data_IF_163010186354
#
_entry.id   IF_163010186354
#
_cell.length_a   1.000
_cell.length_b   1.000
_cell.length_c   1.000
_cell.angle_alpha   90.00
_cell.angle_beta   90.00
_cell.angle_gamma   90.00
#
_symmetry.space_group_name_H-M   'P 1'
#
loop_
_entity.id
_entity.type
_entity.pdbx_description
1 polymer ?
#
# COMPACT_ATOMS: atom_id res chain seq x y z
N UNK A 1 23.93 -48.98 33.41
CA UNK A 1 23.43 -47.36 33.31
C UNK A 1 24.76 -46.38 32.22
N UNK A 2 24.82 -46.38 30.92
CA UNK A 2 25.54 -45.44 30.39
C UNK A 2 24.64 -44.46 29.31
N UNK A 3 24.36 -43.03 29.83
CA UNK A 3 23.37 -42.64 29.25
C UNK A 3 24.69 -41.48 28.27
N UNK A 4 24.03 -41.28 27.15
CA UNK A 4 25.23 -40.25 26.50
C UNK A 4 24.52 -40.12 24.96
N UNK A 5 23.40 -38.90 24.91
CA UNK A 5 23.53 -38.09 24.42
C UNK A 5 23.52 -37.86 22.86
N UNK A 6 22.47 -37.91 22.47
CA UNK A 6 22.15 -37.74 20.46
C UNK A 6 22.82 -36.43 20.33
N UNK A 7 23.54 -35.99 19.54
CA UNK A 7 24.44 -34.85 19.21
C UNK A 7 23.32 -34.32 17.63
N UNK A 8 22.66 -33.74 17.68
CA UNK A 8 21.67 -33.33 15.96
C UNK A 8 22.58 -31.81 15.84
N UNK A 9 23.40 -32.45 15.10
CA UNK A 9 24.29 -31.47 14.17
C UNK A 9 23.56 -30.96 13.25
N UNK A 10 22.77 -29.49 13.51
CA UNK A 10 22.34 -28.54 12.16
C UNK A 10 23.39 -28.13 11.39
N UNK A 11 23.63 -28.57 10.22
CA UNK A 11 24.37 -27.78 9.43
C UNK A 11 23.61 -26.72 8.76
N UNK A 12 24.09 -25.12 9.05
CA UNK A 12 23.82 -24.46 8.36
C UNK A 12 24.74 -23.93 7.06
N UNK A 13 24.91 -24.24 5.89
CA UNK A 13 25.52 -23.55 5.22
C UNK A 13 25.18 -22.47 4.34
N UNK A 14 26.06 -21.83 4.90
CA UNK A 14 25.93 -20.26 4.35
C UNK A 14 27.02 -20.17 3.11
N UNK A 15 26.10 -19.97 1.73
CA UNK A 15 26.45 -19.89 0.58
C UNK A 15 27.02 -18.11 0.52
N UNK A 16 28.14 -18.10 0.55
CA UNK A 16 28.78 -16.89 -0.03
C UNK A 16 29.37 -16.97 -1.48
N UNK A 17 28.14 -16.25 -2.08
CA UNK A 17 28.27 -15.86 -3.72
C UNK A 17 29.21 -14.40 -3.58
N UNK A 18 30.46 -14.77 -4.54
CA UNK A 18 31.06 -14.17 -4.94
C UNK A 18 30.78 -12.88 -5.74
N UNK A 19 30.63 -11.62 -5.67
CA UNK A 19 30.19 -11.15 -6.30
C UNK A 19 31.29 -10.63 -7.85
N UNK A 20 30.86 -10.44 -8.99
CA UNK A 20 31.36 -10.36 -10.47
C UNK A 20 31.02 -9.27 -11.17
N UNK A 21 31.31 -8.19 -11.07
CA UNK A 21 31.08 -7.20 -11.63
C UNK A 21 31.42 -7.28 -13.19
N UNK A 22 30.68 -6.88 -14.02
CA UNK A 22 30.32 -6.25 -15.52
C UNK A 22 29.69 -7.02 -16.60
N UNK A 23 28.20 -6.18 -16.63
CA UNK A 23 28.10 -5.63 -17.96
C UNK A 23 26.98 -4.81 -17.88
N UNK A 24 26.61 -3.72 -17.74
CA UNK A 24 25.92 -2.91 -18.41
C UNK A 24 24.82 -3.02 -19.22
N UNK A 25 23.89 -3.73 -19.19
CA UNK A 25 22.85 -3.74 -19.61
C UNK A 25 21.48 -3.21 -19.00
N UNK A 26 20.91 -1.71 -19.35
CA UNK A 26 19.88 -0.97 -18.24
C UNK A 26 18.92 -1.53 -18.00
N UNK A 27 18.90 -2.76 -16.51
CA UNK A 27 17.92 -3.66 -16.71
C UNK A 27 17.00 -3.25 -15.08
N UNK A 28 17.55 -2.12 -14.63
CA UNK A 28 16.47 -1.30 -13.52
C UNK A 28 15.21 -1.39 -13.66
N UNK A 29 14.23 -1.73 -14.55
CA UNK A 29 13.33 -1.73 -14.75
C UNK A 29 12.58 -3.18 -14.87
N UNK A 30 13.73 -4.05 -15.03
CA UNK A 30 13.10 -5.60 -15.14
C UNK A 30 13.03 -5.90 -13.46
N UNK A 31 14.22 -5.79 -13.03
CA UNK A 31 14.62 -6.16 -11.77
C UNK A 31 13.56 -5.71 -10.90
N UNK A 32 12.72 -4.64 -10.84
CA UNK A 32 12.30 -3.47 -9.79
C UNK A 32 10.72 -4.06 -9.15
N UNK A 33 10.04 -4.82 -10.26
CA UNK A 33 8.66 -5.58 -9.78
C UNK A 33 8.74 -7.00 -9.97
N UNK A 34 10.15 -7.89 -9.83
CA UNK A 34 9.36 -9.20 -9.48
C UNK A 34 8.20 -9.32 -8.99
N UNK A 35 7.21 -10.27 -9.70
CA UNK A 35 5.92 -10.99 -9.44
C UNK A 35 5.99 -11.83 -7.81
N UNK A 36 4.67 -11.37 -7.30
CA UNK A 36 4.69 -12.26 -5.73
C UNK A 36 4.54 -13.46 -6.74
N UNK A 37 4.91 -14.38 -6.31
CA UNK A 37 4.81 -16.05 -6.87
C UNK A 37 3.57 -16.51 -6.31
N UNK A 38 2.85 -17.49 -6.48
CA UNK A 38 1.65 -17.87 -5.82
C UNK A 38 2.44 -19.19 -4.63
N UNK A 39 1.29 -19.01 -3.54
CA UNK A 39 1.80 -19.65 -2.61
C UNK A 39 1.56 -21.12 -2.86
N UNK A 40 2.69 -21.41 -2.32
CA UNK A 40 2.94 -23.39 -2.69
C UNK A 40 2.83 -24.24 -1.46
N UNK A 41 2.47 -23.35 -0.04
CA UNK A 41 2.49 -24.09 1.18
C UNK A 41 1.23 -25.01 1.55
N UNK A 42 1.31 -25.89 2.63
CA UNK A 42 0.15 -26.62 3.09
C UNK A 42 -0.81 -25.99 3.90
N UNK A 43 -0.53 -24.91 4.30
CA UNK A 43 -1.11 -23.95 5.78
C UNK A 43 -1.84 -22.92 4.91
N UNK A 44 -2.08 -23.00 3.74
CA UNK A 44 -3.45 -21.58 3.00
C UNK A 44 -4.67 -21.62 3.49
N UNK A 45 -5.23 -20.40 3.11
CA UNK A 45 -6.96 -20.41 3.84
C UNK A 45 -7.88 -21.69 3.36
N UNK A 46 -7.59 -22.48 2.59
CA UNK A 46 -8.48 -23.90 2.90
C UNK A 46 -8.07 -24.66 4.13
N UNK A 47 -6.69 -24.13 4.58
CA UNK A 47 -6.35 -25.21 5.57
C UNK A 47 -7.09 -25.33 7.10
N UNK A 48 -6.94 -25.99 7.65
CA UNK A 48 -8.10 -26.14 9.12
C UNK A 48 -6.95 -25.74 10.10
N UNK A 49 -5.46 -25.54 9.61
CA UNK A 49 -4.54 -24.78 10.06
C UNK A 49 -4.56 -23.43 9.83
N UNK A 50 -5.23 -22.71 9.47
CA UNK A 50 -5.00 -21.49 8.85
C UNK A 50 -5.13 -20.41 10.35
N UNK A 51 -6.02 -20.48 10.55
CA UNK A 51 -6.34 -19.65 11.87
C UNK A 51 -5.05 -19.71 12.77
N UNK A 52 -4.42 -20.84 13.16
CA UNK A 52 -3.34 -20.96 13.83
C UNK A 52 -2.08 -20.42 13.10
N UNK A 53 -1.91 -20.60 11.94
CA UNK A 53 -0.64 -19.83 10.90
C UNK A 53 -0.92 -18.28 11.52
N UNK A 54 -2.37 -17.99 11.26
CA UNK A 54 -2.73 -16.31 11.37
C UNK A 54 -2.39 -15.75 12.90
N UNK A 55 -2.65 -16.56 13.69
CA UNK A 55 -2.35 -16.10 15.03
C UNK A 55 -0.88 -16.22 15.59
N UNK A 56 -0.59 -17.14 15.00
CA UNK A 56 1.28 -16.95 15.35
C UNK A 56 2.15 -15.78 14.58
N UNK A 57 1.38 -15.44 13.81
CA UNK A 57 2.15 -14.65 12.82
C UNK A 57 1.53 -13.25 13.65
N UNK A 58 0.23 -12.87 14.18
CA UNK A 58 -0.09 -11.98 15.31
C UNK A 58 0.69 -11.78 15.91
N UNK A 59 1.39 -13.04 17.16
CA UNK A 59 1.74 -13.01 18.54
C UNK A 59 3.19 -12.34 18.18
N UNK A 60 4.08 -12.83 16.65
CA UNK A 60 4.90 -12.31 16.65
C UNK A 60 5.53 -11.09 16.50
N UNK A 61 3.94 -10.30 15.53
CA UNK A 61 4.39 -9.36 15.57
C UNK A 61 3.93 -8.19 17.26
N UNK A 62 3.14 -8.88 17.54
CA UNK A 62 3.08 -7.46 19.09
C UNK A 62 4.04 -8.03 20.18
N UNK A 63 4.96 -8.90 20.08
CA UNK A 63 6.22 -9.12 20.73
C UNK A 63 7.24 -8.03 19.40
N UNK A 64 6.90 -7.98 18.80
CA UNK A 64 8.09 -6.87 18.28
C UNK A 64 8.21 -5.51 18.76
N UNK A 65 9.02 -5.36 19.36
CA UNK A 65 9.67 -4.10 20.00
C UNK A 65 10.13 -2.94 19.09
N UNK A 66 10.71 -3.24 18.14
CA UNK A 66 10.79 -2.26 16.99
C UNK A 66 9.94 -2.10 16.18
N UNK A 67 9.51 -1.04 16.06
CA UNK A 67 8.33 -0.12 15.37
C UNK A 67 8.82 -0.62 13.45
N UNK A 68 10.38 -0.37 13.40
CA UNK A 68 10.48 -0.71 11.73
C UNK A 68 10.53 -2.01 11.63
N UNK A 69 10.95 -2.74 12.28
CA UNK A 69 11.11 -4.19 12.47
C UNK A 69 9.41 -5.03 12.56
N UNK A 70 8.36 -4.52 13.04
CA UNK A 70 7.01 -4.65 12.95
C UNK A 70 6.66 -4.38 11.70
N UNK A 71 6.85 -2.97 11.45
CA UNK A 71 5.93 -2.56 9.99
C UNK A 71 6.70 -3.76 8.57
N UNK A 72 7.95 -4.38 8.74
CA UNK A 72 8.53 -4.94 7.92
C UNK A 72 8.09 -6.19 8.47
N UNK A 73 7.65 -6.81 9.36
CA UNK A 73 7.16 -8.13 9.15
C UNK A 73 5.46 -8.21 9.08
N UNK A 74 4.48 -6.81 9.46
CA UNK A 74 3.44 -6.74 8.89
C UNK A 74 3.21 -6.84 7.28
N UNK A 75 4.27 -6.34 6.59
CA UNK A 75 4.36 -6.18 5.79
C UNK A 75 4.84 -7.64 4.36
N UNK A 76 5.42 -8.20 5.24
CA UNK A 76 5.75 -9.62 4.55
C UNK A 76 4.54 -10.73 5.11
N UNK A 77 3.68 -10.40 6.34
CA UNK A 77 2.72 -11.24 6.11
C UNK A 77 1.88 -10.52 4.98
N UNK A 78 1.63 -9.46 4.61
CA UNK A 78 0.53 -8.93 3.65
C UNK A 78 1.20 -9.42 2.34
N UNK A 79 2.75 -9.82 1.92
CA UNK A 79 2.65 -10.17 0.98
C UNK A 79 2.50 -11.44 1.04
N UNK A 80 2.81 -12.45 1.97
CA UNK A 80 2.18 -13.80 2.29
C UNK A 80 0.53 -14.28 2.10
N UNK A 81 -0.52 -13.10 2.16
CA UNK A 81 -1.60 -13.13 2.18
C UNK A 81 -2.12 -12.88 0.35
N UNK A 82 -1.43 -12.09 -0.51
CA UNK A 82 -1.27 -11.75 -1.47
C UNK A 82 -0.91 -13.01 -2.42
N UNK A 83 0.09 -13.75 -1.81
CA UNK A 83 0.45 -14.90 -2.75
C UNK A 83 -0.60 -16.23 -2.40
N UNK A 84 -1.00 -16.05 -1.01
CA UNK A 84 -2.22 -17.03 -1.09
C UNK A 84 -3.42 -16.91 -1.85
N UNK A 85 -3.52 -15.30 -2.06
CA UNK A 85 -4.95 -15.06 -2.52
C UNK A 85 -4.86 -14.82 -4.35
N UNK A 86 -3.61 -15.28 -4.61
CA UNK A 86 -3.09 -15.47 -6.64
C UNK A 86 -3.25 -17.15 -6.00
N UNK A 87 -2.81 -17.86 -5.83
CA UNK A 87 -2.88 -19.00 -5.71
C UNK A 87 -4.35 -19.75 -5.86
N UNK A 88 -5.33 -19.28 -4.95
CA UNK A 88 -6.90 -19.64 -4.54
C UNK A 88 -7.47 -18.96 -6.01
N UNK A 89 -7.03 -18.07 -6.32
CA UNK A 89 -7.82 -17.45 -7.79
C UNK A 89 -7.49 -18.33 -9.05
N UNK A 90 -6.22 -18.97 -9.31
CA UNK A 90 -5.86 -19.34 -10.06
C UNK A 90 -6.14 -20.51 -10.28
N UNK A 91 -6.88 -22.01 -8.88
CA UNK A 91 -7.12 -22.79 -8.46
C UNK A 91 -8.71 -22.48 -8.69
N UNK A 92 -9.21 -21.10 -9.22
CA UNK A 92 -11.21 -20.97 -8.74
C UNK A 92 -11.68 -20.87 -7.71
N UNK A 93 -10.63 -20.99 -6.69
CA UNK A 93 -11.53 -21.01 -4.83
C UNK A 93 -11.51 -19.58 -4.50
N UNK A 94 -12.76 -19.13 -4.90
CA UNK A 94 -13.06 -17.61 -4.85
C UNK A 94 -13.53 -17.29 -2.97
N UNK A 95 -13.33 -18.18 -2.48
CA UNK A 95 -13.91 -17.75 -1.34
C UNK A 95 -12.70 -17.89 -0.32
N UNK A 96 -11.76 -18.72 -0.83
CA UNK A 96 -10.46 -18.61 -0.07
C UNK A 96 -9.68 -17.51 -0.40
N UNK A 97 -10.02 -16.88 -1.71
CA UNK A 97 -9.39 -16.21 -2.52
C UNK A 97 -9.79 -14.81 -1.56
N UNK A 98 -10.74 -14.75 -1.24
CA UNK A 98 -11.63 -13.56 -0.63
C UNK A 98 -10.99 -13.45 0.60
N UNK A 99 -10.96 -14.44 1.73
CA UNK A 99 -10.79 -14.58 2.63
C UNK A 99 -8.82 -13.71 3.11
N UNK A 100 -8.19 -14.34 2.22
CA UNK A 100 -6.56 -14.05 1.73
C UNK A 100 -6.89 -13.03 1.27
N UNK A 101 -7.34 -12.52 0.88
CA UNK A 101 -7.69 -10.77 -0.07
C UNK A 101 -8.03 -9.65 1.26
N UNK A 102 -9.03 -10.19 1.84
CA UNK A 102 -9.37 -9.76 3.56
C UNK A 102 -8.23 -9.87 4.76
N UNK A 103 -7.45 -10.62 4.72
CA UNK A 103 -6.61 -10.98 5.32
C UNK A 103 -5.41 -10.23 5.24
N UNK A 104 -5.05 -9.62 4.07
CA UNK A 104 -4.51 -8.60 3.24
C UNK A 104 -4.30 -7.41 3.85
N UNK A 105 -5.73 -6.40 3.44
CA UNK A 105 -6.37 -6.07 3.92
C UNK A 105 -6.31 -5.23 5.49
N UNK A 106 -6.34 -6.67 6.34
CA UNK A 106 -6.35 -6.61 8.03
C UNK A 106 -4.89 -6.36 8.19
N UNK A 107 -3.63 -6.85 7.15
CA UNK A 107 -2.56 -6.58 7.19
C UNK A 107 -1.79 -4.93 7.04
N UNK A 108 -2.61 -4.47 6.30
CA UNK A 108 -2.16 -3.01 5.30
C UNK A 108 -2.77 -1.85 6.79
N UNK A 109 -3.83 -2.62 7.01
CA UNK A 109 -4.59 -1.55 8.18
C UNK A 109 -3.32 -1.48 9.40
N UNK A 110 -3.23 -2.87 9.51
CA UNK A 110 -1.90 -3.08 11.20
C UNK A 110 -0.97 -2.40 11.00
N UNK A 111 0.08 -2.30 9.55
CA UNK A 111 1.14 -1.18 8.87
C UNK A 111 0.59 0.15 8.99
N UNK A 112 -0.99 0.65 8.62
CA UNK A 112 -1.21 1.85 8.72
C UNK A 112 -1.20 2.56 9.71
N UNK A 113 -1.31 1.61 11.21
CA UNK A 113 -1.52 2.02 12.94
C UNK A 113 -0.01 2.21 12.71
N UNK A 114 1.29 1.30 12.65
CA UNK A 114 2.56 1.40 12.69
C UNK A 114 3.20 2.64 12.61
N UNK A 115 3.10 2.62 10.98
CA UNK A 115 3.48 4.14 10.57
C UNK A 115 3.09 5.30 11.11
N UNK A 116 1.80 5.13 11.56
CA UNK A 116 1.32 6.13 12.17
C UNK A 116 2.03 6.65 13.92
N UNK A 117 2.18 5.21 14.96
CA UNK A 117 2.78 5.44 15.90
C UNK A 117 4.52 5.24 15.61
N UNK A 118 5.32 5.23 14.51
CA UNK A 118 6.91 4.77 14.45
C UNK A 118 7.07 6.39 14.66
N UNK A 119 7.84 6.75 15.13
CA UNK A 119 9.47 8.09 15.41
C UNK A 119 10.22 7.80 14.61
N UNK A 120 10.76 6.99 14.21
CA UNK A 120 11.71 6.57 14.15
C UNK A 120 12.46 7.18 12.39
N UNK A 121 13.48 6.96 11.80
CA UNK A 121 14.15 7.48 10.52
C UNK A 121 13.78 6.90 9.62
N UNK A 122 13.31 7.75 8.71
CA UNK A 122 12.67 7.54 7.61
C UNK A 122 12.89 6.65 6.30
N UNK A 123 14.94 6.16 6.57
CA UNK A 123 15.22 5.43 5.76
C UNK A 123 14.45 3.97 6.00
N UNK A 124 14.02 3.39 7.02
CA UNK A 124 13.62 1.90 6.91
C UNK A 124 11.91 2.27 6.42
N UNK A 125 11.23 3.20 6.61
CA UNK A 125 10.20 3.29 5.90
C UNK A 125 10.06 3.71 4.12
N UNK A 126 11.51 4.32 3.66
CA UNK A 126 11.72 4.04 1.97
C UNK A 126 11.40 2.44 1.09
N UNK A 127 12.08 1.56 2.67
CA UNK A 127 11.73 0.45 1.99
C UNK A 127 10.86 -0.27 2.14
N UNK A 128 9.87 0.05 3.26
CA UNK A 128 8.89 0.00 3.26
C UNK A 128 7.70 0.12 2.49
N UNK A 129 7.70 1.39 1.93
CA UNK A 129 6.88 1.69 0.83
C UNK A 129 7.30 1.25 -0.74
N UNK A 130 8.49 0.84 -1.02
CA UNK A 130 8.72 -0.30 -2.05
C UNK A 130 8.23 -1.20 -2.07
N UNK A 131 8.45 -1.70 -1.14
CA UNK A 131 7.28 -3.10 -0.68
C UNK A 131 5.84 -3.07 -1.35
N UNK A 132 5.37 -2.00 -0.61
CA UNK A 132 3.66 -1.70 -0.65
C UNK A 132 3.55 -1.39 -2.02
N UNK A 133 4.57 -0.51 -3.23
CA UNK A 133 4.14 -0.23 -4.31
C UNK A 133 4.18 -1.41 -4.84
N UNK A 134 4.87 -2.58 -4.43
CA UNK A 134 5.09 -4.22 -5.05
C UNK A 134 3.76 -4.59 -5.20
N UNK A 135 3.27 -4.17 -3.89
CA UNK A 135 2.04 -5.16 -3.94
C UNK A 135 0.87 -4.49 -4.57
N UNK A 136 0.75 -3.05 -4.88
CA UNK A 136 -0.27 -2.29 -5.94
C UNK A 136 -0.03 -3.28 -7.07
N UNK A 137 1.49 -3.33 -7.28
CA UNK A 137 1.76 -4.00 -8.92
C UNK A 137 1.04 -5.05 -9.01
N UNK A 138 1.09 -6.00 -7.69
CA UNK A 138 0.64 -7.81 -8.62
C UNK A 138 -0.87 -7.44 -8.10
N UNK A 139 -1.71 -6.19 -7.38
CA UNK A 139 -3.11 -6.13 -7.37
C UNK A 139 -3.85 -5.76 -8.63
N UNK A 140 -2.85 -4.76 -9.19
CA UNK A 140 -3.23 -4.23 -10.59
C UNK A 140 -3.27 -5.20 -11.62
N UNK A 141 -2.75 -6.59 -11.28
CA UNK A 141 -2.58 -7.81 -12.64
C UNK A 141 -3.46 -8.60 -12.19
N UNK A 142 -3.80 -8.67 -10.82
CA UNK A 142 -4.79 -9.69 -10.39
C UNK A 142 -6.16 -8.85 -10.47
N UNK A 143 -6.40 -7.85 -10.62
CA UNK A 143 -7.88 -7.17 -11.56
C UNK A 143 -7.83 -6.85 -12.52
N UNK A 144 -6.83 -7.15 -13.47
CA UNK A 144 -6.85 -7.06 -14.96
C UNK A 144 -7.57 -8.74 -15.34
N UNK A 145 -7.05 -9.78 -14.39
CA UNK A 145 -7.26 -11.23 -14.62
C UNK A 145 -8.69 -11.44 -13.75
N UNK A 146 -9.13 -10.68 -13.00
CA UNK A 146 -10.59 -11.04 -12.12
C UNK A 146 -11.13 -9.16 -12.15
N UNK A 147 -11.47 -8.41 -13.02
CA UNK A 147 -12.14 -7.12 -12.75
C UNK A 147 -13.15 -7.19 -11.69
N UNK A 148 -14.25 -8.37 -11.59
CA UNK A 148 -15.36 -8.36 -10.85
C UNK A 148 -15.02 -8.56 -9.24
N UNK A 149 -13.65 -8.72 -9.01
CA UNK A 149 -13.35 -8.85 -7.64
C UNK A 149 -13.02 -7.79 -7.07
N UNK A 150 -14.69 -7.10 -6.02
CA UNK A 150 -14.24 -6.03 -5.13
C UNK A 150 -13.41 -6.44 -3.89
N UNK A 151 -12.89 -7.22 -4.02
CA UNK A 151 -11.75 -7.29 -2.46
C UNK A 151 -10.69 -6.70 -3.18
N UNK A 152 -10.20 -7.46 -4.30
CA UNK A 152 -8.89 -6.64 -4.95
C UNK A 152 -8.83 -5.14 -4.96
N UNK A 153 -10.27 -4.81 -5.43
CA UNK A 153 -10.28 -2.95 -5.66
C UNK A 153 -9.81 -2.91 -4.85
N UNK A 154 -10.91 -3.17 -3.71
CA UNK A 154 -10.38 -2.25 -1.77
C UNK A 154 -9.46 -2.83 -1.52
N UNK A 155 -8.81 -3.66 -1.75
CA UNK A 155 -7.26 -3.69 -1.12
C UNK A 155 -6.13 -3.01 -2.03
N UNK A 156 -6.29 -2.70 -3.04
CA UNK A 156 -5.72 -1.46 -3.91
C UNK A 156 -5.94 -0.58 -3.05
N UNK A 157 -7.32 0.35 -2.93
CA UNK A 157 -7.37 1.35 -2.44
C UNK A 157 -7.13 1.59 -1.15
N UNK A 158 -6.87 0.34 0.10
CA UNK A 158 -6.43 0.50 0.68
C UNK A 158 -4.82 0.55 0.96
N UNK A 159 -4.29 -0.03 0.29
CA UNK A 159 -2.60 -0.28 -0.16
C UNK A 159 -2.03 0.95 -0.91
N UNK A 160 -3.10 1.72 -1.62
CA UNK A 160 -2.81 3.43 -2.09
C UNK A 160 -2.47 4.34 -1.16
N UNK A 161 -3.80 4.23 -0.18
CA UNK A 161 -3.69 5.02 0.81
C UNK A 161 -3.08 4.88 1.78
N UNK A 162 -2.39 3.84 2.19
CA UNK A 162 -1.20 4.09 2.95
C UNK A 162 0.09 3.96 2.01
N UNK A 163 0.80 4.07 0.96
CA UNK A 163 1.34 4.23 0.05
C UNK A 163 1.87 6.17 0.60
N UNK A 164 0.32 6.73 -0.07
CA UNK A 164 0.15 8.12 0.71
C UNK A 164 0.94 8.78 1.66
N UNK A 165 0.33 8.10 2.74
CA UNK A 165 0.85 7.93 4.19
C UNK A 165 2.74 7.80 4.23
N UNK A 166 3.26 6.71 3.47
CA UNK A 166 4.88 6.48 3.34
C UNK A 166 4.98 7.52 2.95
N UNK A 167 4.51 8.04 1.59
CA UNK A 167 5.22 9.49 0.98
C UNK A 167 5.36 10.68 1.75
N UNK A 168 4.37 11.11 2.87
CA UNK A 168 4.12 12.28 3.84
C UNK A 168 5.43 11.88 4.85
N UNK A 169 6.00 10.27 5.11
CA UNK A 169 6.43 9.77 6.32
C UNK A 169 8.07 10.21 5.81
N UNK A 170 8.46 9.90 4.65
CA UNK A 170 9.76 10.07 3.74
C UNK A 170 10.18 11.19 3.16
N UNK A 171 9.13 12.13 2.90
CA UNK A 171 9.55 13.00 1.99
C UNK A 171 9.97 12.74 0.30
N UNK A 172 9.84 11.61 -0.02
CA UNK A 172 9.97 10.83 -0.90
C UNK A 172 8.84 10.12 -1.98
N UNK A 173 8.58 10.68 -3.19
CA UNK A 173 7.73 10.30 -4.54
C UNK A 173 8.34 9.61 -5.22
N UNK A 174 7.56 8.36 -5.63
CA UNK A 174 7.79 7.74 -6.35
C UNK A 174 7.38 7.98 -8.21
N UNK A 175 7.60 9.62 -8.45
CA UNK A 175 6.77 9.91 -9.59
C UNK A 175 7.56 9.80 -10.84
N UNK A 176 8.51 9.06 -10.57
CA UNK A 176 9.16 8.63 -12.24
C UNK A 176 9.23 7.08 -12.64
N UNK A 177 8.97 6.41 -11.76
CA UNK A 177 9.26 5.03 -12.09
C UNK A 177 7.79 4.44 -12.94
N UNK A 178 7.07 4.76 -13.42
CA UNK A 178 6.17 4.40 -14.11
C UNK A 178 6.01 4.97 -15.87
N UNK A 179 7.28 5.32 -16.26
CA UNK A 179 7.29 6.35 -17.52
C UNK A 179 6.92 5.45 -19.10
N UNK A 180 6.96 3.45 -18.58
CA UNK A 180 6.91 2.77 -19.41
C UNK A 180 5.76 1.53 -19.56
N UNK A 181 4.74 1.60 -18.74
CA UNK A 181 3.70 0.98 -18.40
C UNK A 181 2.78 1.56 -17.47
N UNK A 182 1.53 1.22 -17.49
CA UNK A 182 0.15 1.97 -17.65
C UNK A 182 0.37 2.45 -16.34
N UNK A 183 -0.28 3.29 -15.97
CA UNK A 183 -0.40 4.40 -14.64
C UNK A 183 -1.95 4.66 -14.58
N UNK A 184 -2.31 4.11 -13.59
CA UNK A 184 -4.06 4.01 -12.98
C UNK A 184 -3.39 4.94 -11.67
N UNK A 185 -3.27 5.98 -11.65
CA UNK A 185 -3.15 7.70 -10.59
C UNK A 185 -4.14 8.20 -11.25
N UNK A 186 -5.43 8.00 -11.38
CA UNK A 186 -6.29 9.08 -11.06
C UNK A 186 -7.45 8.50 -10.14
N UNK A 187 -6.80 9.43 -8.52
CA UNK A 187 -7.69 9.93 -8.07
C UNK A 187 -7.91 11.68 -8.04
N UNK A 188 -8.16 12.09 -9.01
CA UNK A 188 -8.95 13.52 -9.36
C UNK A 188 -10.29 13.55 -9.16
N UNK A 189 -10.36 13.05 -7.51
CA UNK A 189 -11.81 13.42 -6.76
C UNK A 189 -11.21 14.56 -6.02
N UNK A 190 -9.88 15.34 -6.32
CA UNK A 190 -9.34 16.33 -4.94
C UNK A 190 -11.17 17.34 -4.84
N UNK A 191 -11.46 17.11 -3.62
CA UNK A 191 -12.24 18.15 -2.67
C UNK A 191 -11.87 19.47 -3.83
N UNK A 192 -12.32 20.14 -4.53
CA UNK A 192 -12.44 21.97 -4.34
C UNK A 192 -13.93 21.90 -4.78
N UNK A 193 -14.94 21.46 -3.51
CA UNK A 193 -15.62 22.23 -3.43
C UNK A 193 -14.96 23.16 -2.12
N UNK A 194 -14.35 23.90 -2.74
CA UNK A 194 -14.20 25.39 -2.15
C UNK A 194 -14.37 26.82 -2.58
N UNK A 195 -15.26 27.22 -3.27
CA UNK A 195 -15.56 28.67 -3.55
C UNK A 195 -14.33 29.09 -4.65
N UNK A 196 -15.09 29.66 -6.14
CA UNK A 196 -15.29 30.73 -6.26
C UNK A 196 -16.23 31.04 -7.58
N UNK A 197 -16.92 32.34 -7.25
CA UNK A 197 -18.02 32.60 -8.34
C UNK A 197 -17.25 33.29 -9.31
N UNK A 198 -17.70 32.64 -10.60
CA UNK A 198 -17.96 33.54 -11.61
C UNK A 198 -18.94 33.25 -12.63
N UNK A 199 -20.05 33.57 -12.76
CA UNK A 199 -20.96 33.56 -14.61
C UNK A 199 -21.55 35.00 -14.15
N UNK A 200 -20.93 35.97 -14.86
CA UNK A 200 -21.98 37.21 -15.40
C UNK A 200 -22.68 37.20 -16.51
N UNK A 201 -23.21 38.09 -17.12
CA UNK A 201 -23.86 38.24 -18.05
C UNK A 201 -25.34 37.66 -18.39
N UNK A 202 -26.73 37.64 -18.65
CA UNK A 202 -26.87 39.61 -18.94
C UNK A 202 -28.52 39.12 -18.81
N UNK A 203 -29.64 39.97 -18.27
CA UNK A 203 -29.73 41.35 -19.51
C UNK A 203 -31.40 41.80 -18.65
N UNK A 204 -31.45 42.88 -18.36
CA UNK A 204 -32.69 43.73 -18.66
C UNK A 204 -32.96 45.28 -17.92
N UNK A 205 -32.92 46.20 -18.97
CA UNK A 205 -32.64 47.14 -18.99
C UNK A 205 -33.39 48.77 -17.77
N UNK A 206 -33.31 49.62 -17.26
CA UNK A 206 -33.12 50.72 -18.12
C UNK A 206 -32.59 51.73 -17.49
N UNK A 207 -32.31 52.08 -18.36
CA UNK A 207 -32.06 54.11 -18.30
C UNK A 207 -31.90 55.09 -17.16
N UNK A 208 -30.87 55.71 -17.35
CA UNK A 208 -30.69 56.65 -17.37
C UNK A 208 -30.64 57.92 -16.20
N UNK A 209 -29.48 58.81 -16.31
CA UNK A 209 -29.51 60.03 -15.57
C UNK A 209 -28.37 60.71 -13.99
N UNK A 210 -27.54 61.10 -14.76
CA UNK A 210 -26.45 61.98 -13.24
C UNK A 210 -27.13 63.19 -13.56
N UNK A 211 -27.53 64.46 -12.29
CA UNK A 211 -26.59 64.59 -11.76
C UNK A 211 -26.64 64.91 -9.91
N UNK A 212 -25.81 65.05 -9.70
CA UNK A 212 -25.33 65.87 -8.37
C UNK A 212 -25.99 66.49 -6.75
N UNK A 213 -25.35 65.65 -5.56
CA UNK A 213 -25.55 66.52 -4.19
C UNK A 213 -27.00 66.29 -3.36
N UNK A 214 -26.62 66.30 -2.39
CA UNK A 214 -26.37 67.01 -1.12
C UNK A 214 -26.29 66.04 0.08
N UNK A 215 -25.42 66.72 1.35
CA UNK A 215 -25.11 65.38 2.41
C UNK A 215 -25.61 66.91 3.33
N UNK A 216 -27.09 66.15 4.09
CA UNK A 216 -26.84 67.11 5.60
C UNK A 216 -26.01 65.84 6.53
N UNK A 217 -24.98 66.21 7.17
CA UNK A 217 -25.04 67.14 8.44
C UNK A 217 -25.68 66.92 9.61
N UNK A 218 -25.29 66.59 10.57
CA UNK A 218 -25.36 66.79 12.27
C UNK A 218 -26.15 65.40 12.53
N UNK A 219 -25.92 64.73 13.76
CA UNK A 219 -25.48 65.78 15.27
C UNK A 219 -24.91 64.77 15.78
N UNK A 220 -24.31 64.96 17.01
CA UNK A 220 -23.51 64.52 18.17
C UNK A 220 -24.82 63.63 19.31
N UNK A 221 -24.18 62.54 19.51
CA UNK A 221 -24.29 62.33 21.30
C UNK A 221 -23.42 60.96 21.22
#
# INVERSE_FOLDING_TARGET
>A
MISGTILLSLAFTINIGTAQFDNLTDNTTEEAFEDIAPYEGTMGPGSTFYGLKIAFEDFGEIFTLNESEKIEKQIEHARSRLAEAKAELRSNNRDYANMAIERYREKIRAVDDSVSKNTGNGSGLFGAQRKIMKHQFVLERLLQDFPDNKGLNRALDDSAQLEEKFESRTDRRFMGMFQNGPPVFRREVRKSNDTEVNNRDEENGTRGGYPMKIPPMGFWE
#
